data_IF_499147619496
#
_entry.id   IF_499147619496
#
_cell.length_a   1.000
_cell.length_b   1.000
_cell.length_c   1.000
_cell.angle_alpha   90.00
_cell.angle_beta   90.00
_cell.angle_gamma   90.00
#
_symmetry.space_group_name_H-M   'P 1'
#
loop_
_entity.id
_entity.type
_entity.pdbx_description
1 polymer ?
#
# COMPACT_ATOMS: atom_id res chain seq x y z
N UNK A 1 30.72 -15.60 -22.80
CA UNK A 1 30.06 -16.02 -21.73
C UNK A 1 30.52 -14.37 -20.99
N UNK A 2 29.71 -13.59 -20.59
CA UNK A 2 30.03 -12.42 -20.04
C UNK A 2 29.93 -12.46 -18.34
N UNK A 3 30.68 -12.66 -17.15
CA UNK A 3 30.47 -12.62 -15.83
C UNK A 3 29.52 -12.13 -15.37
N UNK A 4 28.89 -12.88 -14.99
CA UNK A 4 27.99 -11.44 -13.57
C UNK A 4 28.47 -10.36 -13.05
N UNK A 5 28.27 -8.90 -13.25
CA UNK A 5 28.94 -8.71 -12.48
C UNK A 5 28.11 -8.54 -11.14
N UNK A 6 29.63 -9.10 -10.18
CA UNK A 6 29.16 -9.21 -9.40
C UNK A 6 29.16 -7.61 -8.16
N UNK A 7 27.47 -7.29 -8.21
CA UNK A 7 27.29 -6.30 -7.40
C UNK A 7 27.53 -6.40 -5.76
N UNK A 8 28.89 -6.06 -5.61
CA UNK A 8 29.04 -5.68 -4.41
C UNK A 8 28.26 -4.44 -3.40
N UNK A 9 27.00 -4.64 -3.61
CA UNK A 9 25.93 -4.16 -3.34
C UNK A 9 25.42 -4.81 -1.78
N UNK A 10 25.11 -3.85 -1.00
CA UNK A 10 24.64 -5.07 0.20
C UNK A 10 23.22 -5.47 -0.21
N UNK A 11 22.77 -6.49 0.22
CA UNK A 11 21.14 -7.18 0.26
C UNK A 11 20.48 -7.39 0.98
N UNK A 12 18.94 -7.25 0.55
CA UNK A 12 17.93 -7.09 1.27
C UNK A 12 18.30 -8.77 2.21
N UNK A 13 18.49 -9.21 3.55
CA UNK A 13 18.41 -10.31 4.50
C UNK A 13 16.92 -11.17 4.17
N UNK A 14 17.18 -12.65 3.67
CA UNK A 14 16.31 -13.61 3.96
C UNK A 14 14.69 -13.44 4.57
N UNK A 15 15.58 -12.69 5.99
CA UNK A 15 13.94 -12.50 6.83
C UNK A 15 13.32 -11.45 6.33
N UNK A 16 14.66 -10.06 5.60
CA UNK A 16 13.81 -8.58 5.07
C UNK A 16 13.04 -8.90 4.00
N UNK A 17 13.02 -10.08 2.61
CA UNK A 17 12.39 -10.35 1.70
C UNK A 17 11.29 -11.19 2.28
N UNK A 18 11.41 -12.16 3.28
CA UNK A 18 10.08 -12.36 4.06
C UNK A 18 9.18 -11.69 4.43
N UNK A 19 9.86 -10.51 5.57
CA UNK A 19 8.78 -10.03 5.94
C UNK A 19 8.22 -8.35 4.68
N UNK A 20 8.66 -8.68 3.81
CA UNK A 20 8.45 -7.85 2.41
C UNK A 20 6.70 -8.69 2.21
N UNK A 21 6.90 -9.53 1.56
CA UNK A 21 6.02 -10.69 0.80
C UNK A 21 5.09 -10.85 2.08
N UNK A 22 5.42 -10.89 3.05
CA UNK A 22 4.09 -10.81 4.17
C UNK A 22 3.52 -9.66 4.42
N UNK A 23 4.17 -8.28 4.31
CA UNK A 23 3.22 -7.04 4.18
C UNK A 23 2.72 -6.40 2.87
N UNK A 24 3.10 -6.98 1.72
CA UNK A 24 2.52 -7.13 0.31
C UNK A 24 1.31 -8.14 -0.02
N UNK A 25 1.87 -9.30 0.57
CA UNK A 25 1.29 -10.11 -0.04
C UNK A 25 1.96 -10.81 -1.23
N UNK A 26 1.58 -12.37 -1.66
CA UNK A 26 2.01 -12.78 -2.61
C UNK A 26 1.28 -13.72 -3.55
N UNK A 27 1.34 -13.31 -5.06
CA UNK A 27 0.05 -13.98 -5.39
C UNK A 27 0.23 -14.40 -6.86
N UNK A 28 0.80 -16.36 -6.79
CA UNK A 28 1.51 -16.89 -8.00
C UNK A 28 0.80 -17.04 -9.22
N UNK A 29 -0.02 -16.43 -9.53
CA UNK A 29 -0.94 -15.88 -10.43
C UNK A 29 -1.30 -14.58 -11.22
N UNK A 30 -0.78 -14.39 -12.42
CA UNK A 30 -0.61 -12.96 -12.68
C UNK A 30 -2.51 -12.53 -13.04
N UNK A 31 -2.48 -11.41 -12.32
CA UNK A 31 -3.70 -11.14 -12.11
C UNK A 31 -3.75 -9.04 -12.67
N UNK A 32 -4.55 -8.97 -13.22
CA UNK A 32 -4.56 -7.15 -13.40
C UNK A 32 -4.73 -6.46 -12.14
N UNK A 33 -4.33 -5.74 -11.67
CA UNK A 33 -4.39 -4.39 -10.59
C UNK A 33 -5.78 -3.85 -11.18
N UNK A 34 -5.77 -3.12 -10.23
CA UNK A 34 -6.52 -1.69 -9.77
C UNK A 34 -6.49 -0.74 -10.95
N UNK A 35 -5.41 -0.24 -11.68
CA UNK A 35 -4.83 0.34 -13.01
C UNK A 35 -5.23 -0.75 -14.04
N UNK A 36 -5.28 -1.96 -13.81
CA UNK A 36 -5.16 -2.72 -15.47
C UNK A 36 -3.96 -3.12 -15.44
N UNK A 37 -3.10 -3.07 -15.11
CA UNK A 37 -1.54 -3.17 -15.35
C UNK A 37 -1.86 -4.96 -15.00
N UNK A 38 -0.79 -5.96 -15.86
CA UNK A 38 -0.84 -7.18 -15.51
C UNK A 38 0.62 -7.19 -14.15
N UNK A 39 0.35 -7.53 -12.94
CA UNK A 39 0.83 -8.09 -12.22
C UNK A 39 1.04 -9.57 -11.15
N UNK A 40 1.95 -9.95 -10.85
CA UNK A 40 2.02 -11.03 -10.15
C UNK A 40 3.54 -11.29 -9.01
N UNK A 41 3.32 -12.06 -8.51
CA UNK A 41 4.23 -12.34 -7.30
C UNK A 41 3.62 -10.81 -6.31
N UNK A 42 4.83 -10.15 -5.51
CA UNK A 42 4.65 -9.58 -4.68
C UNK A 42 4.79 -7.95 -5.20
N UNK A 43 3.30 -7.99 -6.16
CA UNK A 43 3.22 -6.85 -6.73
C UNK A 43 4.09 -6.19 -7.47
N UNK A 44 4.53 -7.30 -8.45
CA UNK A 44 5.75 -6.88 -9.60
C UNK A 44 4.98 -7.00 -11.37
N UNK A 45 5.04 -5.96 -11.76
CA UNK A 45 4.36 -5.90 -12.91
C UNK A 45 5.64 -5.59 -13.95
N UNK A 46 5.62 -5.19 -15.42
CA UNK A 46 6.43 -4.96 -16.15
C UNK A 46 7.12 -3.52 -15.78
N UNK A 47 6.87 -2.77 -15.40
CA UNK A 47 7.70 -2.02 -15.06
C UNK A 47 8.80 -2.29 -14.02
N UNK A 48 8.72 -3.33 -13.49
CA UNK A 48 9.27 -3.65 -12.38
C UNK A 48 11.00 -4.34 -13.13
N UNK A 49 11.08 -4.48 -14.00
CA UNK A 49 12.02 -4.85 -15.26
C UNK A 49 12.48 -6.19 -14.91
N UNK A 50 12.31 -7.05 -13.93
CA UNK A 50 12.34 -8.66 -14.00
C UNK A 50 11.47 -9.22 -14.43
N UNK A 51 10.46 -8.80 -14.79
CA UNK A 51 9.03 -9.88 -15.13
C UNK A 51 8.19 -8.97 -15.91
N UNK A 52 7.85 -10.05 -16.95
CA UNK A 52 6.54 -9.20 -17.72
C UNK A 52 5.40 -10.27 -17.70
N UNK A 53 4.36 -9.59 -16.92
CA UNK A 53 3.59 -10.41 -16.35
C UNK A 53 2.55 -10.94 -17.42
N UNK A 54 1.40 -11.97 -17.80
CA UNK A 54 0.81 -12.01 -18.68
C UNK A 54 -0.69 -12.59 -18.55
N UNK A 55 -1.62 -12.86 -19.06
CA UNK A 55 -2.88 -13.51 -18.72
C UNK A 55 -2.29 -15.36 -18.89
N UNK A 56 -2.88 -15.59 -17.76
CA UNK A 56 -2.35 -17.48 -17.77
C UNK A 56 -0.98 -17.63 -16.79
N UNK A 57 -0.20 -16.45 -16.75
CA UNK A 57 1.10 -17.48 -16.16
C UNK A 57 1.07 -17.18 -14.92
N UNK A 58 2.04 -18.21 -14.61
CA UNK A 58 2.07 -18.91 -13.15
C UNK A 58 3.40 -18.99 -12.86
N UNK A 59 3.84 -18.39 -11.18
CA UNK A 59 5.15 -18.49 -10.63
C UNK A 59 5.09 -19.31 -9.93
N UNK A 60 5.84 -20.18 -8.98
CA UNK A 60 6.45 -20.84 -8.02
C UNK A 60 6.41 -19.65 -6.96
N UNK A 61 6.62 -20.25 -5.59
CA UNK A 61 6.87 -19.50 -4.73
C UNK A 61 8.53 -18.51 -4.43
N UNK A 62 9.50 -20.25 -5.38
CA UNK A 62 11.00 -19.30 -5.04
C UNK A 62 11.14 -18.16 -5.86
N UNK A 63 10.60 -18.81 -7.45
CA UNK A 63 10.08 -18.28 -8.18
C UNK A 63 10.20 -16.33 -8.25
N UNK A 64 8.75 -16.26 -7.44
CA UNK A 64 8.22 -15.00 -6.63
C UNK A 64 9.13 -14.55 -5.78
N UNK A 65 10.20 -14.98 -4.72
CA UNK A 65 11.04 -14.63 -3.80
C UNK A 65 12.20 -14.09 -4.43
N UNK A 66 12.95 -15.17 -6.19
CA UNK A 66 13.76 -14.67 -6.78
C UNK A 66 13.89 -13.53 -7.15
N UNK A 67 12.87 -13.40 -8.16
CA UNK A 67 12.01 -11.96 -8.65
C UNK A 67 11.75 -11.03 -7.74
N UNK A 68 11.64 -11.00 -6.67
CA UNK A 68 11.62 -9.95 -5.47
C UNK A 68 13.08 -9.37 -5.51
N UNK A 69 13.80 -10.46 -5.12
CA UNK A 69 15.22 -10.21 -4.63
C UNK A 69 15.91 -9.24 -6.01
N UNK A 70 16.03 -9.80 -6.65
CA UNK A 70 15.87 -9.16 -8.21
C UNK A 70 15.36 -7.66 -8.63
N UNK A 71 14.65 -7.62 -8.38
CA UNK A 71 13.76 -6.26 -8.20
C UNK A 71 14.46 -5.11 -7.08
N UNK A 72 14.31 -5.85 -6.58
CA UNK A 72 15.20 -5.02 -4.67
C UNK A 72 16.34 -4.26 -4.98
N UNK A 73 17.62 -5.36 -5.30
CA UNK A 73 18.72 -5.26 -5.87
C UNK A 73 19.13 -4.33 -6.91
N UNK A 74 17.58 -4.15 -7.99
CA UNK A 74 17.83 -3.20 -9.28
C UNK A 74 17.17 -1.59 -8.75
N UNK A 75 16.36 -1.64 -8.11
CA UNK A 75 15.62 -0.56 -7.88
C UNK A 75 15.94 0.19 -6.59
N UNK A 76 15.54 -0.36 -5.50
CA UNK A 76 15.34 -0.33 -4.10
C UNK A 76 16.47 -0.34 -3.48
N UNK A 77 17.35 -0.81 -3.52
CA UNK A 77 18.53 -1.48 -2.72
C UNK A 77 19.88 -0.58 -2.62
N UNK A 78 20.08 0.59 -3.94
CA UNK A 78 21.05 1.24 -4.25
C UNK A 78 20.72 2.44 -3.59
N UNK A 79 19.31 3.00 -3.80
CA UNK A 79 19.26 4.41 -3.10
C UNK A 79 19.39 3.95 -1.45
N UNK A 80 18.87 3.44 -0.94
CA UNK A 80 18.65 2.75 0.41
C UNK A 80 20.08 2.30 1.09
N UNK A 81 21.33 2.13 0.26
CA UNK A 81 22.50 1.79 0.24
C UNK A 81 23.37 3.05 0.28
N UNK A 82 23.23 4.24 -0.43
CA UNK A 82 23.27 5.31 0.15
C UNK A 82 23.11 6.14 0.86
N UNK A 83 21.41 5.94 1.42
CA UNK A 83 20.91 6.48 2.14
C UNK A 83 21.39 6.73 3.88
N UNK A 84 21.67 4.99 3.85
CA UNK A 84 21.57 4.58 4.73
C UNK A 84 22.84 3.93 5.19
N UNK A 85 24.06 4.32 4.27
CA UNK A 85 25.56 4.28 4.40
C UNK A 85 26.40 3.54 5.57
N UNK A 86 26.64 2.41 6.00
CA UNK A 86 27.17 1.89 7.31
C UNK A 86 25.68 0.84 7.94
N UNK A 87 24.99 1.24 7.65
CA UNK A 87 23.69 0.53 8.33
C UNK A 87 23.80 -0.75 8.62
N UNK A 88 23.68 -1.36 10.08
CA UNK A 88 23.30 -2.76 10.46
C UNK A 88 22.25 -3.42 8.87
N UNK A 89 22.59 -4.71 9.23
CA UNK A 89 21.62 -6.05 8.35
C UNK A 89 20.16 -5.22 9.15
N UNK A 90 19.49 -5.37 9.62
CA UNK A 90 18.08 -5.01 10.77
C UNK A 90 17.53 -3.50 9.93
N UNK A 91 18.58 -2.28 10.09
CA UNK A 91 18.29 -1.20 9.74
C UNK A 91 18.58 -1.03 8.53
N UNK A 92 19.39 -1.55 7.23
CA UNK A 92 18.60 -1.78 6.23
C UNK A 92 17.54 -2.30 5.50
N UNK A 93 17.41 -3.60 6.26
CA UNK A 93 16.27 -4.02 5.90
C UNK A 93 14.82 -2.98 6.11
N UNK A 94 14.67 -2.59 7.04
CA UNK A 94 13.75 -1.28 7.42
C UNK A 94 13.46 -0.64 6.54
N UNK A 95 14.90 0.17 6.06
CA UNK A 95 15.13 1.38 5.40
C UNK A 95 14.28 0.45 3.81
N UNK A 96 14.77 -0.95 3.07
CA UNK A 96 14.07 -0.98 2.38
C UNK A 96 12.62 -1.69 2.13
N UNK A 97 12.08 -1.76 3.33
CA UNK A 97 10.99 -1.79 3.69
C UNK A 97 9.84 -0.19 3.53
N UNK A 98 10.76 0.63 4.22
CA UNK A 98 9.93 1.77 4.15
C UNK A 98 10.23 2.49 2.41
N UNK A 99 11.45 2.62 1.83
CA UNK A 99 11.70 2.50 0.04
C UNK A 99 10.45 1.83 -0.51
N UNK A 100 10.14 0.36 -0.38
CA UNK A 100 9.74 -0.02 -1.09
C UNK A 100 8.23 0.29 -1.33
N UNK A 101 8.01 0.75 0.29
CA UNK A 101 6.59 1.45 0.37
C UNK A 101 5.92 2.44 -0.51
N UNK A 102 7.19 4.13 0.11
CA UNK A 102 7.02 5.00 -0.70
C UNK A 102 7.65 5.63 -1.33
N UNK A 103 8.63 5.11 -2.09
CA UNK A 103 9.68 5.67 -3.02
C UNK A 103 10.49 6.85 -2.15
N UNK A 104 10.49 7.05 -0.81
CA UNK A 104 11.17 8.15 -0.42
C UNK A 104 12.16 8.20 0.49
N UNK A 105 13.26 7.33 0.59
CA UNK A 105 14.39 7.33 1.05
C UNK A 105 15.29 8.73 1.43
N UNK A 106 15.56 8.85 0.19
CA UNK A 106 16.73 9.47 0.11
C UNK A 106 15.74 11.52 0.65
N UNK A 107 14.54 11.34 0.70
CA UNK A 107 13.80 12.62 1.32
C UNK A 107 13.31 12.61 2.63
N UNK A 108 13.43 11.64 2.92
CA UNK A 108 12.70 11.31 5.12
C UNK A 108 13.70 11.60 5.92
N UNK A 109 13.15 12.70 6.48
CA UNK A 109 13.50 13.11 7.90
C UNK A 109 14.09 12.47 8.69
N UNK A 110 13.42 11.09 8.90
CA UNK A 110 13.97 10.03 9.58
C UNK A 110 15.62 9.64 9.44
N UNK A 111 15.63 9.60 8.20
CA UNK A 111 17.29 8.89 7.83
C UNK A 111 18.08 9.79 8.69
N UNK A 112 17.79 10.85 8.38
CA UNK A 112 18.63 12.24 8.87
C UNK A 112 18.94 12.33 10.63
N UNK A 113 17.74 12.26 11.20
CA UNK A 113 17.41 11.38 12.63
C UNK A 113 18.33 9.81 12.70
N UNK A 114 18.73 9.34 11.72
CA UNK A 114 18.65 7.72 12.03
C UNK A 114 20.61 7.85 12.17
N UNK A 115 21.42 8.60 10.92
CA UNK A 115 22.47 9.27 10.85
C UNK A 115 22.89 9.91 12.00
N UNK A 116 22.41 10.63 12.67
CA UNK A 116 22.68 11.23 14.46
C UNK A 116 22.43 10.34 15.51
N UNK A 117 21.91 9.16 15.25
CA UNK A 117 21.81 8.24 16.32
C UNK A 117 19.87 8.65 17.36
N UNK A 118 19.47 9.39 16.48
CA UNK A 118 18.09 10.17 17.64
C UNK A 118 17.12 9.02 17.18
N UNK A 119 16.93 8.26 18.04
CA UNK A 119 15.97 7.66 17.92
C UNK A 119 14.56 7.65 17.77
N UNK A 120 14.52 8.92 19.24
CA UNK A 120 13.10 9.57 18.96
C UNK A 120 12.73 10.51 17.86
N UNK A 121 13.85 10.61 17.20
CA UNK A 121 13.31 11.34 15.31
C UNK A 121 13.20 10.43 14.56
N UNK A 122 13.87 9.58 14.70
CA UNK A 122 13.54 8.24 13.88
C UNK A 122 11.85 7.61 14.23
N UNK A 123 11.51 7.24 15.18
CA UNK A 123 10.19 6.93 15.74
C UNK A 123 9.25 8.14 15.22
N UNK A 124 9.34 9.22 15.14
CA UNK A 124 8.29 10.47 15.28
C UNK A 124 8.81 10.59 13.34
N UNK A 125 9.64 11.10 12.58
CA UNK A 125 9.96 10.61 11.52
C UNK A 125 9.20 9.75 10.80
N UNK A 126 9.30 8.79 11.11
CA UNK A 126 8.44 7.40 10.34
C UNK A 126 7.20 7.54 10.66
N UNK A 127 6.43 7.93 11.32
CA UNK A 127 5.20 7.86 12.05
C UNK A 127 4.35 8.92 11.14
N UNK A 128 4.95 10.13 10.78
CA UNK A 128 4.64 10.89 9.78
C UNK A 128 4.13 10.31 8.64
N UNK A 129 4.62 9.75 8.00
CA UNK A 129 4.22 8.10 7.23
C UNK A 129 3.31 7.76 6.80
N UNK A 130 2.02 8.18 7.78
CA UNK A 130 0.71 7.03 8.00
C UNK A 130 -0.22 7.68 7.47
N UNK A 131 0.11 8.58 6.11
CA UNK A 131 -1.37 8.92 5.44
C UNK A 131 -1.64 8.47 4.48
N UNK A 132 -2.84 8.51 3.42
CA UNK A 132 -2.94 8.52 2.57
C UNK A 132 -4.12 9.23 2.35
N UNK A 133 -4.16 10.31 1.04
CA UNK A 133 -5.13 11.07 0.37
C UNK A 133 -5.66 12.03 1.80
N UNK A 134 -4.35 12.75 2.60
CA UNK A 134 -4.21 13.24 3.59
C UNK A 134 -5.02 12.89 5.00
N UNK A 135 -5.28 11.33 5.17
CA UNK A 135 -5.84 11.46 6.45
C UNK A 135 -4.74 10.02 6.69
N UNK A 136 -4.96 9.78 7.65
CA UNK A 136 -3.83 8.74 9.17
C UNK A 136 -4.76 7.73 9.04
N UNK A 137 -3.95 6.43 8.18
CA UNK A 137 -4.02 4.75 7.67
C UNK A 137 -3.50 4.26 8.82
N UNK A 138 -4.26 3.17 9.71
CA UNK A 138 -4.44 2.63 10.91
C UNK A 138 -3.19 1.32 10.00
N UNK A 139 -2.88 1.01 9.23
CA UNK A 139 -2.67 0.11 8.55
C UNK A 139 -0.83 0.62 8.19
N UNK A 140 -1.20 1.79 7.43
CA UNK A 140 0.19 2.43 7.20
C UNK A 140 0.89 3.11 8.66
N UNK A 141 0.78 3.12 9.94
CA UNK A 141 0.90 4.01 11.17
C UNK A 141 1.42 2.50 11.75
N UNK A 142 1.13 1.24 11.63
CA UNK A 142 1.37 -0.33 12.49
C UNK A 142 2.52 -0.33 11.64
N UNK A 143 2.33 0.03 10.13
CA UNK A 143 3.70 -0.73 9.40
C UNK A 143 5.07 0.45 9.52
N UNK A 144 4.62 1.60 10.07
CA UNK A 144 5.66 3.02 10.19
C UNK A 144 6.33 2.44 11.59
N UNK A 145 5.67 1.92 12.54
CA UNK A 145 5.91 1.43 14.10
C UNK A 145 6.55 0.57 14.05
N UNK A 146 6.17 -0.87 12.96
CA UNK A 146 7.24 -2.10 12.94
C UNK A 146 8.29 -1.47 12.05
N UNK A 147 8.38 -0.60 11.26
CA UNK A 147 10.02 -0.29 10.19
C UNK A 147 11.04 0.20 11.79
N UNK A 148 10.30 1.20 12.20
CA UNK A 148 10.59 1.55 13.65
C UNK A 148 11.69 0.93 14.65
N UNK A 149 10.57 -0.14 14.74
CA UNK A 149 11.18 -1.33 15.65
C UNK A 149 12.33 -2.20 15.21
N UNK A 150 12.17 -2.69 13.86
CA UNK A 150 13.35 -3.26 12.99
C UNK A 150 14.69 -2.18 13.00
N UNK A 151 14.60 -1.29 12.00
CA UNK A 151 15.47 -0.14 12.62
C UNK A 151 16.19 -0.03 13.54
N UNK A 152 15.49 0.65 14.65
CA UNK A 152 16.10 0.87 16.18
C UNK A 152 16.58 -0.59 16.74
N UNK A 153 15.89 -1.35 16.78
CA UNK A 153 16.56 -2.75 17.74
C UNK A 153 16.47 -4.06 17.33
N UNK A 154 16.36 -4.09 15.70
CA UNK A 154 16.29 -4.72 15.04
C UNK A 154 15.29 -6.33 15.82
N UNK A 155 13.84 -5.41 15.89
CA UNK A 155 12.83 -6.35 16.37
C UNK A 155 12.26 -6.87 15.06
N UNK A 156 12.18 -8.01 14.89
CA UNK A 156 11.17 -8.53 13.96
C UNK A 156 9.75 -9.15 14.22
N UNK A 157 8.53 -8.12 14.42
CA UNK A 157 7.60 -9.34 14.79
C UNK A 157 7.42 -9.67 14.17
N UNK A 158 7.69 -10.93 15.72
CA UNK A 158 7.01 -12.29 15.45
C UNK A 158 5.57 -12.59 14.69
N UNK A 159 4.93 -11.76 14.79
CA UNK A 159 4.10 -12.28 12.79
C UNK A 159 4.13 -11.89 11.83
N UNK A 160 5.55 -11.33 11.88
CA UNK A 160 5.70 -11.92 10.76
C UNK A 160 6.20 -13.60 10.51
N UNK A 161 6.12 -14.16 11.36
CA UNK A 161 5.83 -15.68 11.41
C UNK A 161 4.69 -16.60 11.34
N UNK A 162 3.76 -15.80 12.02
CA UNK A 162 2.37 -15.99 12.23
C UNK A 162 1.40 -15.15 11.48
N UNK A 163 1.31 -15.80 9.73
CA UNK A 163 0.29 -15.14 9.02
C UNK A 163 -0.76 -16.50 10.08
N UNK A 164 -1.68 -15.14 10.62
CA UNK A 164 -2.95 -15.72 10.98
C UNK A 164 -3.44 -16.31 10.16
N UNK A 165 -3.83 -17.41 9.52
CA UNK A 165 -4.81 -17.90 8.63
C UNK A 165 -6.44 -18.42 9.33
N UNK A 166 -6.84 -17.14 8.86
CA UNK A 166 -8.23 -17.45 9.65
C UNK A 166 -9.24 -17.99 8.69
N UNK A 167 -9.82 -18.95 9.44
CA UNK A 167 -10.84 -20.22 8.89
C UNK A 167 -11.94 -20.63 9.57
N UNK A 168 -12.92 -21.02 9.02
CA UNK A 168 -13.78 -21.70 10.11
C UNK A 168 -13.85 -22.34 11.85
N UNK A 169 -13.96 -22.22 12.38
CA UNK A 169 -13.84 -22.82 13.78
C UNK A 169 -12.75 -22.08 14.51
N UNK A 170 -11.53 -21.22 13.81
CA UNK A 170 -10.90 -19.85 15.23
C UNK A 170 -12.22 -18.92 15.19
N UNK A 171 -11.40 -18.51 16.58
CA UNK A 171 -12.16 -17.43 17.63
C UNK A 171 -10.85 -16.38 17.94
N UNK A 172 -11.09 -15.12 18.33
CA UNK A 172 -10.25 -14.29 19.07
C UNK A 172 -9.90 -12.80 18.38
N UNK A 173 -9.74 -12.22 19.21
CA UNK A 173 -9.11 -10.75 18.24
C UNK A 173 -9.06 -10.55 16.76
N UNK A 174 -8.12 -11.63 16.39
CA UNK A 174 -7.71 -11.73 14.86
C UNK A 174 -8.80 -12.18 14.03
N UNK A 175 -9.91 -12.66 14.17
CA UNK A 175 -11.00 -13.02 13.97
C UNK A 175 -11.93 -11.45 14.01
N UNK A 176 -12.22 -11.12 15.06
CA UNK A 176 -12.92 -9.50 15.16
C UNK A 176 -12.11 -8.16 14.26
N UNK A 177 -11.40 -8.46 14.07
CA UNK A 177 -10.43 -7.49 13.07
C UNK A 177 -10.87 -7.65 11.76
N UNK A 178 -11.22 -9.06 11.61
CA UNK A 178 -11.37 -9.25 10.21
C UNK A 178 -12.81 -8.99 10.15
N UNK A 179 -13.73 -9.57 10.81
CA UNK A 179 -14.63 -8.67 10.89
C UNK A 179 -15.39 -7.54 10.26
N UNK A 180 -14.35 -7.02 11.20
CA UNK A 180 -14.62 -5.19 11.19
C UNK A 180 -14.50 -4.83 10.25
N UNK A 181 -13.42 -5.62 9.04
CA UNK A 181 -12.50 -5.20 8.03
C UNK A 181 -14.09 -5.61 6.98
N UNK A 182 -14.51 -6.59 7.14
CA UNK A 182 -15.58 -7.11 6.24
C UNK A 182 -16.67 -6.09 6.35
N UNK A 183 -17.27 -6.20 7.73
CA UNK A 183 -18.31 -5.19 7.98
C UNK A 183 -18.09 -3.93 7.19
N UNK A 184 -17.09 -3.25 7.54
CA UNK A 184 -16.38 -1.94 6.44
C UNK A 184 -16.45 -1.94 5.11
N UNK A 185 -16.22 -3.16 4.90
CA UNK A 185 -16.44 -3.04 3.28
C UNK A 185 -17.89 -3.55 2.78
N UNK A 186 -19.09 -3.83 4.05
CA UNK A 186 -20.44 -4.71 3.41
C UNK A 186 -20.39 -5.72 3.11
N UNK A 187 -19.91 -6.71 3.04
CA UNK A 187 -19.54 -7.62 2.44
C UNK A 187 -19.84 -8.69 3.85
N UNK A 188 -19.79 -8.26 5.20
CA UNK A 188 -20.59 -8.87 6.05
C UNK A 188 -21.56 -8.21 6.69
N UNK A 189 -22.60 -8.12 7.12
CA UNK A 189 -23.73 -8.07 8.41
C UNK A 189 -23.27 -8.37 9.53
N UNK A 190 -24.13 -7.70 10.12
CA UNK A 190 -24.22 -7.95 11.73
C UNK A 190 -23.08 -7.18 12.79
N UNK A 191 -22.53 -7.71 14.21
CA UNK A 191 -21.80 -7.30 14.67
C UNK A 191 -20.22 -8.38 14.71
N UNK A 192 -18.82 -7.49 14.94
CA UNK A 192 -17.57 -8.39 14.60
C UNK A 192 -17.42 -9.13 16.42
N UNK A 193 -18.34 -10.34 16.22
CA UNK A 193 -18.24 -11.24 17.58
C UNK A 193 -17.08 -12.03 17.92
N UNK A 194 -16.12 -12.19 17.07
CA UNK A 194 -14.77 -12.94 17.58
C UNK A 194 -14.17 -14.09 17.23
N UNK A 195 -15.94 -14.57 16.24
CA UNK A 195 -15.92 -15.73 16.15
C UNK A 195 -16.04 -16.17 14.61
N UNK A 196 -15.44 -17.08 14.07
CA UNK A 196 -15.49 -17.49 12.23
C UNK A 196 -16.23 -18.66 12.12
N UNK A 197 -17.25 -18.23 11.89
CA UNK A 197 -18.66 -18.79 12.00
C UNK A 197 -19.31 -19.09 10.40
N UNK A 198 -20.10 -19.92 9.68
CA UNK A 198 -20.75 -19.75 8.96
C UNK A 198 -20.63 -18.61 8.10
N UNK A 199 -20.99 -17.25 8.93
CA UNK A 199 -21.43 -15.74 8.04
C UNK A 199 -20.21 -15.61 7.51
N UNK A 200 -19.20 -15.53 8.66
CA UNK A 200 -17.62 -14.86 8.48
C UNK A 200 -17.27 -15.95 7.11
N UNK A 201 -17.47 -17.31 6.80
CA UNK A 201 -16.76 -17.69 6.07
C UNK A 201 -17.37 -17.35 4.55
N UNK A 202 -18.71 -16.99 4.55
CA UNK A 202 -19.19 -16.84 3.47
C UNK A 202 -19.22 -15.49 2.90
N UNK A 203 -18.90 -14.57 3.63
CA UNK A 203 -18.07 -13.23 3.28
C UNK A 203 -16.69 -13.03 3.14
N UNK A 204 -15.97 -13.78 3.63
CA UNK A 204 -14.63 -14.52 3.07
C UNK A 204 -14.77 -14.84 1.60
N UNK A 205 -15.46 -15.80 1.04
CA UNK A 205 -16.04 -16.42 0.15
C UNK A 205 -16.41 -15.18 -1.06
N UNK A 206 -17.19 -14.68 -0.71
CA UNK A 206 -18.19 -13.69 -1.44
C UNK A 206 -16.39 -12.50 -1.64
N UNK A 207 -16.15 -11.93 -0.72
CA UNK A 207 -15.52 -10.87 -1.00
C UNK A 207 -13.85 -12.25 -1.86
N UNK A 208 -13.58 -12.94 -1.85
CA UNK A 208 -12.99 -13.61 -2.58
C UNK A 208 -13.26 -13.68 -4.51
N UNK A 209 -14.39 -14.38 -4.47
CA UNK A 209 -14.88 -14.30 -5.70
C UNK A 209 -15.19 -12.96 -6.62
N UNK A 210 -15.13 -11.84 -5.77
CA UNK A 210 -15.25 -10.58 -6.31
C UNK A 210 -13.59 -10.43 -6.61
N UNK A 211 -12.65 -10.86 -6.41
CA UNK A 211 -11.41 -10.62 -6.70
C UNK A 211 -10.87 -11.80 -7.12
N UNK A 212 -10.56 -11.81 -9.01
CA UNK A 212 -10.09 -13.13 -9.63
C UNK A 212 -8.85 -13.68 -8.97
N UNK A 213 -7.94 -12.76 -8.30
CA UNK A 213 -6.22 -13.10 -7.94
C UNK A 213 -6.55 -14.14 -6.89
N UNK A 214 -7.44 -13.87 -6.12
CA UNK A 214 -7.89 -14.85 -5.08
C UNK A 214 -8.52 -16.31 -5.45
N UNK A 215 -7.73 -17.19 -4.61
CA UNK A 215 -8.65 -18.84 -4.86
C UNK A 215 -10.04 -18.54 -3.41
N UNK A 216 -11.02 -19.16 -4.14
CA UNK A 216 -12.18 -18.80 -3.33
C UNK A 216 -12.39 -20.19 -2.58
N UNK A 217 -11.73 -20.21 -1.12
CA UNK A 217 -11.66 -21.01 -0.37
C UNK A 217 -12.29 -20.75 0.94
N UNK A 218 -12.88 -19.65 1.33
CA UNK A 218 -13.30 -19.39 2.47
C UNK A 218 -12.08 -18.89 3.31
N UNK A 219 -10.70 -19.11 3.47
CA UNK A 219 -10.11 -19.30 3.76
C UNK A 219 -9.42 -17.45 4.07
N UNK A 220 -8.99 -16.77 5.37
CA UNK A 220 -8.43 -15.87 5.33
C UNK A 220 -7.32 -15.50 5.05
N UNK A 221 -6.71 -15.83 4.03
CA UNK A 221 -4.53 -16.25 4.80
C UNK A 221 -4.09 -15.17 4.25
N UNK A 222 -3.37 -14.79 4.04
CA UNK A 222 -2.74 -13.80 3.56
C UNK A 222 -2.31 -13.14 2.24
N UNK A 223 -3.14 -13.65 1.50
CA UNK A 223 -3.22 -12.99 0.06
C UNK A 223 -4.76 -12.43 0.12
N UNK A 224 -5.45 -12.91 1.15
CA UNK A 224 -7.27 -12.08 0.94
C UNK A 224 -6.82 -11.20 2.14
N UNK A 225 -6.22 -11.23 3.41
CA UNK A 225 -5.96 -10.06 4.16
C UNK A 225 -5.08 -8.81 3.56
N UNK A 226 -4.21 -8.86 2.96
CA UNK A 226 -3.76 -7.92 1.73
C UNK A 226 -4.61 -7.27 1.07
N UNK A 227 -5.58 -8.30 0.64
CA UNK A 227 -6.85 -7.89 -0.74
C UNK A 227 -7.47 -6.79 0.15
N UNK A 228 -8.12 -6.92 1.30
CA UNK A 228 -9.00 -6.18 1.98
C UNK A 228 -8.31 -4.89 2.71
N UNK A 229 -6.89 -5.32 3.34
CA UNK A 229 -6.64 -4.06 3.47
C UNK A 229 -6.48 -2.96 2.19
N UNK A 230 -6.00 -3.41 0.71
CA UNK A 230 -6.03 -2.40 -0.33
C UNK A 230 -7.47 -2.03 -0.40
N UNK A 231 -8.27 -2.89 -0.13
CA UNK A 231 -9.75 -2.58 -0.33
C UNK A 231 -9.97 -1.08 -0.05
N UNK A 232 -9.78 -1.38 1.47
CA UNK A 232 -10.15 -0.74 2.85
C UNK A 232 -9.62 0.87 2.29
N UNK A 233 -8.22 0.43 2.44
CA UNK A 233 -7.40 1.80 1.73
C UNK A 233 -7.60 2.94 0.07
N UNK A 234 -8.17 2.16 -0.60
CA UNK A 234 -8.71 2.67 -1.72
C UNK A 234 -9.84 3.59 -1.54
N UNK A 235 -11.01 2.89 -0.90
CA UNK A 235 -12.15 3.47 -0.22
C UNK A 235 -11.75 4.62 0.77
N UNK A 236 -10.80 4.57 1.56
CA UNK A 236 -10.47 6.00 2.25
C UNK A 236 -10.01 7.08 1.76
N UNK A 237 -9.20 6.45 0.27
CA UNK A 237 -8.68 7.52 -0.31
C UNK A 237 -10.16 8.37 -1.11
N UNK A 238 -10.41 7.37 -2.02
CA UNK A 238 -11.48 7.95 -2.69
C UNK A 238 -12.65 8.96 -1.64
N UNK A 239 -13.22 8.26 -0.53
CA UNK A 239 -13.77 9.00 0.15
C UNK A 239 -13.34 10.76 0.51
N UNK A 240 -12.46 10.66 0.68
CA UNK A 240 -11.03 11.89 0.96
C UNK A 240 -11.17 13.02 -0.44
N UNK A 241 -10.94 11.94 -1.63
CA UNK A 241 -10.97 12.82 -2.87
C UNK A 241 -12.13 13.66 -2.94
N UNK A 242 -13.34 12.77 -2.59
CA UNK A 242 -14.74 13.73 -2.33
C UNK A 242 -14.93 14.48 -1.63
N UNK A 243 -14.77 14.51 -0.41
CA UNK A 243 -14.82 15.35 0.70
C UNK A 243 -13.88 16.69 0.51
N UNK A 244 -12.82 16.78 -0.36
CA UNK A 244 -11.42 18.41 -0.48
C UNK A 244 -12.41 18.55 -1.74
N UNK A 245 -13.20 17.79 -2.37
CA UNK A 245 -13.94 18.52 -3.63
C UNK A 245 -15.01 19.43 -3.47
N UNK A 246 -15.66 19.31 -2.86
CA UNK A 246 -17.29 19.48 -2.32
C UNK A 246 -16.81 20.99 -1.53
N UNK A 247 -15.36 21.24 -0.92
CA UNK A 247 -14.88 22.04 -0.40
C UNK A 247 -14.35 23.50 -1.24
N UNK A 248 -13.87 22.82 -2.26
CA UNK A 248 -13.46 23.43 -3.33
C UNK A 248 -14.34 24.55 -4.15
N UNK A 249 -15.03 24.06 -4.43
CA UNK A 249 -16.87 24.43 -5.03
C UNK A 249 -17.48 25.56 -4.50
N UNK A 250 -17.63 25.85 -2.98
CA UNK A 250 -18.33 26.46 -1.93
C UNK A 250 -18.53 27.65 -1.56
N UNK A 251 -17.62 28.32 -2.33
CA UNK A 251 -16.81 29.94 -1.78
C UNK A 251 -16.61 30.55 -3.27
N UNK A 252 -17.62 30.70 -4.11
CA UNK A 252 -17.47 32.06 -4.93
C UNK A 252 -18.93 32.67 -4.57
N UNK A 253 -19.27 33.42 -3.50
CA UNK A 253 -20.17 34.46 -3.41
C UNK A 253 -19.39 35.57 -3.96
N UNK A 254 -20.34 36.40 -5.10
CA UNK A 254 -19.78 37.73 -5.99
C UNK A 254 -20.07 38.18 -5.05
N UNK A 255 -19.12 39.27 -4.32
CA UNK A 255 -19.68 40.42 -4.00
C UNK A 255 -19.45 41.43 -5.28
N UNK A 256 -20.43 41.96 -5.53
CA UNK A 256 -20.10 43.12 -6.70
C UNK A 256 -19.82 44.41 -6.21
N UNK A 257 -18.49 45.23 -7.02
CA UNK A 257 -17.60 46.24 -6.84
C UNK A 257 -17.30 46.74 -8.58
N UNK A 258 -17.62 48.12 -8.67
CA UNK A 258 -17.29 47.97 -10.09
C UNK A 258 -15.92 47.91 -10.52
N UNK A 259 -15.95 47.79 -11.75
CA UNK A 259 -14.63 47.32 -13.28
C UNK A 259 -13.83 48.54 -13.31
N UNK A 260 -12.84 48.68 -13.36
CA UNK A 260 -11.57 49.27 -13.95
C UNK A 260 -11.17 48.19 -15.45
N UNK A 261 -10.96 49.31 -15.77
CA UNK A 261 -10.78 48.56 -17.50
C UNK A 261 -9.09 48.03 -17.54
N UNK A 262 -8.92 46.75 -18.52
CA UNK A 262 -7.74 47.26 -19.36
C UNK A 262 -6.69 47.21 -18.57
N UNK A 263 -5.73 46.14 -18.65
CA UNK A 263 -4.66 45.60 -19.22
C UNK A 263 -4.63 44.21 -18.88
N UNK A 264 -4.11 43.57 -19.71
CA UNK A 264 -3.63 42.23 -19.99
C UNK A 264 -2.40 41.16 -19.33
N UNK A 265 -2.55 41.26 -17.94
CA UNK A 265 -1.87 40.07 -17.38
C UNK A 265 -2.71 39.16 -16.14
N UNK A 266 -2.63 38.36 -16.47
CA UNK A 266 -3.30 37.45 -15.51
C UNK A 266 -2.72 37.15 -14.41
N UNK A 267 -3.18 37.51 -13.25
CA UNK A 267 -2.43 37.55 -11.65
C UNK A 267 -1.71 36.44 -11.12
N UNK A 268 -0.85 36.29 -10.70
CA UNK A 268 -0.35 35.45 -10.68
C UNK A 268 -0.69 34.27 -9.29
N UNK A 269 -1.90 34.94 -8.76
CA UNK A 269 -2.88 33.50 -7.84
C UNK A 269 -3.36 32.71 -8.53
N UNK A 270 -3.95 32.99 -9.93
CA UNK A 270 -5.25 32.80 -10.68
C UNK A 270 -4.13 31.55 -11.40
N UNK A 271 -3.19 31.59 -11.51
CA UNK A 271 -1.97 30.62 -12.16
C UNK A 271 -1.67 29.77 -11.22
N UNK A 272 -1.48 29.77 -10.05
CA UNK A 272 -1.88 28.88 -9.21
C UNK A 272 -2.74 27.80 -8.57
N UNK A 273 -3.88 28.49 -8.39
CA UNK A 273 -4.89 28.03 -7.84
C UNK A 273 -5.61 26.80 -9.42
N UNK A 274 -5.45 27.72 -10.26
CA UNK A 274 -5.68 26.64 -11.66
C UNK A 274 -4.51 25.52 -11.76
N UNK A 275 -3.31 25.55 -11.69
CA UNK A 275 -2.41 24.42 -11.06
C UNK A 275 -2.82 23.44 -10.24
N UNK A 276 -3.15 23.78 -9.21
CA UNK A 276 -3.43 23.03 -7.92
C UNK A 276 -4.91 22.48 -8.49
N UNK A 277 -6.01 22.91 -9.04
CA UNK A 277 -7.05 22.41 -9.59
C UNK A 277 -6.86 20.68 -10.57
N UNK A 278 -5.95 21.79 -11.44
CA UNK A 278 -5.63 20.23 -12.65
C UNK A 278 -4.51 19.38 -11.77
N UNK A 279 -3.83 19.99 -10.77
CA UNK A 279 -3.27 18.80 -9.80
C UNK A 279 -3.80 17.68 -9.14
N UNK A 280 -5.04 18.17 -8.47
CA UNK A 280 -6.27 17.75 -7.65
C UNK A 280 -6.70 16.63 -8.96
N UNK A 281 -7.03 16.95 -9.76
CA UNK A 281 -7.91 16.47 -11.10
C UNK A 281 -7.21 15.74 -11.69
N UNK A 282 -5.62 15.33 -11.32
CA UNK A 282 -4.68 14.68 -12.48
C UNK A 282 -4.43 13.79 -11.05
N UNK A 283 -4.39 14.18 -10.14
CA UNK A 283 -4.30 12.98 -8.73
C UNK A 283 -5.67 12.32 -8.71
N UNK A 284 -6.42 12.73 -8.49
CA UNK A 284 -8.00 12.00 -8.71
C UNK A 284 -8.41 10.98 -9.55
N UNK A 285 -7.71 11.57 -11.00
CA UNK A 285 -8.04 10.75 -11.89
C UNK A 285 -6.91 9.14 -11.97
N UNK A 286 -5.74 9.35 -11.51
CA UNK A 286 -4.95 8.99 -11.14
C UNK A 286 -5.54 7.82 -9.94
N UNK A 287 -5.90 8.48 -8.68
CA UNK A 287 -6.77 7.81 -7.73
C UNK A 287 -7.57 7.03 -8.05
N UNK A 288 -8.43 7.18 -8.94
CA UNK A 288 -9.97 6.70 -9.57
C UNK A 288 -8.95 5.34 -10.36
N UNK A 289 -8.16 5.73 -11.23
CA UNK A 289 -7.57 4.84 -12.21
C UNK A 289 -6.87 3.49 -11.84
N UNK A 290 -6.13 4.12 -10.66
CA UNK A 290 -5.37 2.73 -9.79
C UNK A 290 -6.31 1.91 -8.84
N UNK A 291 -7.71 2.09 -8.60
CA UNK A 291 -8.64 1.73 -7.83
C UNK A 291 -10.03 1.57 -8.73
N UNK A 292 -9.68 1.27 -9.98
CA UNK A 292 -11.13 1.46 -10.59
C UNK A 292 -11.52 -0.09 -10.43
N UNK A 293 -11.07 -0.80 -10.36
CA UNK A 293 -11.58 -2.60 -10.23
C UNK A 293 -11.69 -2.49 -8.85
N UNK A 294 -11.06 -2.40 -7.86
CA UNK A 294 -11.84 -2.57 -6.37
C UNK A 294 -13.15 -1.81 -6.27
N UNK A 295 -13.27 -0.42 -6.83
CA UNK A 295 -14.50 0.21 -7.17
C UNK A 295 -15.62 -0.50 -7.66
N UNK A 296 -15.50 -1.18 -8.78
CA UNK A 296 -16.17 -1.81 -9.72
C UNK A 296 -16.51 -3.59 -8.75
N UNK A 297 -15.46 -3.89 -8.06
CA UNK A 297 -15.77 -4.86 -7.44
C UNK A 297 -16.71 -4.59 -6.34
N UNK A 298 -16.49 -3.29 -5.82
CA UNK A 298 -17.50 -2.80 -4.68
C UNK A 298 -19.37 -2.62 -4.96
N UNK A 299 -19.00 -1.88 -6.19
CA UNK A 299 -20.35 -1.37 -6.82
C UNK A 299 -20.66 -2.83 -6.63
N UNK A 300 -20.13 -3.58 -7.83
CA UNK A 300 -20.94 -5.47 -8.31
C UNK A 300 -21.62 -5.74 -7.15
N UNK A 301 -20.94 -5.91 -5.42
CA UNK A 301 -21.02 -6.25 -4.30
C UNK A 301 -22.46 -5.66 -3.83
N UNK A 302 -22.44 -4.19 -3.93
CA UNK A 302 -23.79 -3.74 -3.52
C UNK A 302 -24.91 -3.72 -3.87
N UNK A 303 -24.73 -4.23 -5.31
CA UNK A 303 -26.49 -4.00 -6.26
C UNK A 303 -26.39 -5.87 -5.91
N UNK A 304 -25.71 -6.74 -5.48
CA UNK A 304 -26.24 -7.66 -5.01
C UNK A 304 -27.02 -8.02 -3.59
N UNK A 305 -27.15 -6.85 -2.75
CA UNK A 305 -26.84 -6.48 -1.14
C UNK A 305 -28.48 -6.18 -1.34
#
# INVERSE_FOLDING_TARGET
MPNPATSTGRATSPAGIAQLIAEEGEVLRAYRDVAGVWTIGVGLTAASGVVSPRAGMTITRAESRALLAEALARRYEPAVATAMAGAAEHEFDGGVSFHFNTGAIGRASWVAAWRRGDRAGVRSGLAAWNKAGGRVVAGLARRRAREADLILDGRRDSAASSFVVLRRGDAGEAVRRLQGDLIGLGVLAGAADGAFGPATEEAVRAFQAAHPQLVVDGVAGPATTAQIARVLAARTALATATAGGALATGGVVATGGPTPAADGAMPADGVIAAGFVLLCLALLIAIAWRYRDEIRAYVSLKRRS
#
